data_IF_250581022795
#
_entry.id   IF_250581022795
#
_cell.length_a   1.000
_cell.length_b   1.000
_cell.length_c   1.000
_cell.angle_alpha   90.00
_cell.angle_beta   90.00
_cell.angle_gamma   90.00
#
_symmetry.space_group_name_H-M   'P 1'
#
loop_
_entity.id
_entity.type
_entity.pdbx_description
1 polymer ?
#
# COMPACT_ATOMS: atom_id res chain seq x y z
N UNK A 1 5.59 -11.47 2.48
CA UNK A 1 5.54 -10.77 3.32
C UNK A 1 4.54 -11.28 4.72
N UNK A 2 4.86 -11.42 6.17
CA UNK A 2 4.07 -12.09 6.94
C UNK A 2 3.92 -10.62 8.03
N UNK A 3 2.25 -10.24 7.01
CA UNK A 3 0.96 -9.35 7.85
C UNK A 3 0.06 -10.01 8.13
N UNK A 4 -0.41 -9.52 9.10
CA UNK A 4 -1.69 -9.99 10.08
C UNK A 4 -1.06 -10.89 11.56
N UNK A 5 -2.45 -11.04 11.90
CA UNK A 5 -2.86 -12.21 12.72
C UNK A 5 -2.65 -13.56 12.87
N UNK A 6 -3.12 -13.81 11.66
CA UNK A 6 -3.18 -15.23 10.82
C UNK A 6 -2.91 -15.93 9.74
N UNK A 7 -1.96 -17.17 9.60
CA UNK A 7 -1.71 -17.82 8.71
C UNK A 7 -2.47 -18.04 7.30
N UNK A 8 -2.37 -18.24 5.81
CA UNK A 8 -3.05 -18.66 5.00
C UNK A 8 -3.96 -20.01 5.50
N UNK A 9 -3.38 -20.71 6.31
CA UNK A 9 -3.97 -22.03 6.88
C UNK A 9 -5.36 -21.36 8.05
N UNK A 10 -5.48 -20.16 8.99
CA UNK A 10 -6.42 -20.23 9.64
C UNK A 10 -5.46 -20.52 10.85
N UNK A 11 -4.23 -20.82 11.16
CA UNK A 11 -3.62 -20.70 12.45
C UNK A 11 -3.35 -19.11 12.91
N UNK A 12 -3.37 -19.25 13.71
CA UNK A 12 -2.41 -18.32 14.71
C UNK A 12 -1.20 -17.89 14.44
N UNK A 13 -0.82 -16.39 13.76
CA UNK A 13 0.96 -16.57 13.38
C UNK A 13 2.28 -16.53 14.70
N UNK A 14 1.67 -16.08 15.97
CA UNK A 14 2.07 -15.34 16.85
C UNK A 14 2.02 -14.05 17.39
N UNK A 15 2.56 -13.23 17.82
CA UNK A 15 3.05 -11.82 18.46
C UNK A 15 2.90 -11.08 16.80
N UNK A 16 2.27 -11.00 16.29
CA UNK A 16 2.91 -10.00 14.93
C UNK A 16 3.74 -8.66 15.42
N UNK A 17 4.59 -8.76 14.97
CA UNK A 17 5.72 -7.51 15.12
C UNK A 17 4.84 -6.45 14.97
N UNK A 18 4.30 -6.21 14.36
CA UNK A 18 3.11 -5.06 14.21
C UNK A 18 2.60 -4.61 14.94
N UNK A 19 3.12 -4.17 16.04
CA UNK A 19 2.35 -3.89 17.26
C UNK A 19 2.25 -2.22 17.62
N UNK A 20 2.42 -1.51 16.85
CA UNK A 20 2.02 -0.19 16.51
C UNK A 20 2.34 0.88 15.22
N UNK A 21 2.55 1.77 15.28
CA UNK A 21 2.07 2.87 14.17
C UNK A 21 3.58 3.32 13.69
N UNK A 22 4.17 3.37 12.64
CA UNK A 22 5.47 4.06 12.13
C UNK A 22 6.63 3.14 12.39
N UNK A 23 6.29 1.85 12.53
CA UNK A 23 7.85 0.84 12.53
C UNK A 23 8.44 0.45 10.85
N UNK A 24 9.70 1.21 10.85
CA UNK A 24 10.25 1.01 9.53
C UNK A 24 10.26 -0.73 8.58
N UNK A 25 9.87 -1.34 9.84
CA UNK A 25 9.25 -2.84 9.12
C UNK A 25 8.43 -2.74 8.52
N UNK A 26 7.64 -2.49 8.78
CA UNK A 26 6.04 -2.30 8.64
C UNK A 26 5.67 -1.12 7.45
N UNK A 27 6.48 -0.20 7.02
CA UNK A 27 5.91 1.21 6.16
C UNK A 27 6.23 0.32 5.01
N UNK A 28 5.07 0.69 4.06
CA UNK A 28 5.52 0.68 2.55
C UNK A 28 5.54 2.06 1.73
N UNK A 29 7.05 2.49 1.63
CA UNK A 29 7.08 3.64 0.48
C UNK A 29 6.80 3.42 -0.55
N UNK A 30 5.93 4.23 -1.61
CA UNK A 30 5.90 4.05 -3.04
C UNK A 30 6.00 5.72 -3.38
N UNK A 31 6.90 5.54 -4.55
CA UNK A 31 6.86 6.75 -5.53
C UNK A 31 5.13 7.04 -6.09
N UNK A 32 4.88 7.89 -5.56
CA UNK A 32 2.98 8.29 -6.61
C UNK A 32 3.15 8.22 -8.33
N UNK A 33 4.70 8.64 -9.03
CA UNK A 33 4.90 8.36 -10.19
C UNK A 33 4.71 7.02 -10.63
N UNK A 34 5.18 6.03 -9.79
CA UNK A 34 5.30 4.18 -10.28
C UNK A 34 4.06 4.00 -10.09
N UNK A 35 2.41 4.44 -9.37
CA UNK A 35 1.43 3.86 -9.28
C UNK A 35 0.69 4.94 -10.63
N UNK A 36 0.80 6.05 -10.75
CA UNK A 36 -0.08 7.24 -11.59
C UNK A 36 0.88 7.20 -12.97
N UNK A 37 1.91 6.81 -13.35
CA UNK A 37 2.26 6.78 -14.84
C UNK A 37 1.64 5.85 -15.30
N UNK A 38 1.09 6.29 -16.32
CA UNK A 38 0.02 6.24 -17.97
C UNK A 38 1.81 6.50 -19.03
N UNK A 39 2.24 4.94 -19.38
CA UNK A 39 2.78 4.88 -20.03
C UNK A 39 2.62 5.56 -21.68
N UNK A 40 2.75 5.82 -22.48
CA UNK A 40 2.24 5.78 -24.37
C UNK A 40 2.90 4.52 -24.63
N UNK A 41 1.53 3.71 -25.59
CA UNK A 41 0.94 2.47 -26.00
C UNK A 41 1.79 2.72 -27.54
N UNK A 42 2.32 2.38 -28.10
CA UNK A 42 3.20 2.39 -29.03
C UNK A 42 2.01 2.08 -30.19
N UNK A 43 1.32 1.33 -30.16
CA UNK A 43 0.35 0.23 -30.96
C UNK A 43 -1.07 0.29 -31.31
N UNK A 44 -1.67 1.16 -30.27
CA UNK A 44 -2.99 1.53 -30.34
C UNK A 44 -2.90 3.09 -30.24
N UNK A 45 -3.71 3.59 -31.10
CA UNK A 45 -4.14 5.32 -30.78
C UNK A 45 -4.58 5.29 -29.45
N UNK A 46 -4.05 4.69 -28.71
CA UNK A 46 -4.06 5.22 -26.93
C UNK A 46 -3.49 6.95 -26.92
N UNK A 47 -3.82 7.70 -26.29
CA UNK A 47 -3.68 8.75 -25.94
C UNK A 47 -3.79 8.61 -24.43
N UNK A 48 -2.58 8.87 -23.59
CA UNK A 48 -2.35 8.72 -22.01
C UNK A 48 -3.08 9.90 -21.22
N UNK A 49 -3.67 9.55 -20.38
CA UNK A 49 -4.12 10.23 -19.42
C UNK A 49 -2.67 11.99 -19.18
N UNK A 50 -3.67 12.94 -18.57
CA UNK A 50 -2.18 13.55 -18.50
C UNK A 50 -1.45 13.40 -17.04
N UNK A 51 -0.45 12.96 -17.24
CA UNK A 51 -0.09 13.19 -15.46
C UNK A 51 -0.17 14.00 -14.69
N UNK A 52 -0.75 13.52 -13.29
CA UNK A 52 -0.71 14.42 -11.90
C UNK A 52 0.45 15.66 -11.85
N UNK A 53 0.18 16.95 -11.19
CA UNK A 53 1.25 17.60 -11.09
C UNK A 53 2.56 17.85 -11.07
N UNK A 54 3.54 17.87 -11.39
CA UNK A 54 5.07 17.62 -11.16
C UNK A 54 5.28 17.38 -9.81
N UNK A 55 4.99 18.45 -8.90
CA UNK A 55 4.84 18.62 -7.36
C UNK A 55 3.98 17.22 -6.54
N UNK A 56 3.02 16.36 -7.17
CA UNK A 56 2.17 15.48 -6.74
C UNK A 56 2.84 14.08 -7.15
N UNK A 57 3.74 14.15 -8.66
CA UNK A 57 4.23 13.25 -8.87
C UNK A 57 5.58 12.79 -8.60
N UNK A 58 5.99 13.65 -7.80
CA UNK A 58 7.80 13.62 -7.26
C UNK A 58 7.52 13.03 -5.32
N UNK A 59 6.53 12.88 -5.21
CA UNK A 59 6.72 12.51 -3.47
C UNK A 59 6.17 10.96 -3.74
N UNK A 60 6.24 10.53 -2.41
CA UNK A 60 6.08 9.22 -2.00
C UNK A 60 4.80 8.91 -1.17
N UNK A 61 3.75 8.19 -1.53
CA UNK A 61 2.98 7.46 -0.70
C UNK A 61 3.65 6.85 0.26
N UNK A 62 3.00 6.52 1.90
CA UNK A 62 3.61 5.44 2.84
C UNK A 62 2.29 5.03 3.10
N UNK A 63 2.05 3.81 3.36
CA UNK A 63 1.23 2.77 3.79
C UNK A 63 1.79 2.14 4.92
N UNK A 64 1.27 2.84 6.58
CA UNK A 64 1.72 2.05 7.35
C UNK A 64 0.35 0.54 7.54
N UNK A 65 0.99 -0.37 7.34
CA UNK A 65 1.15 -1.30 8.15
C UNK A 65 0.18 -1.61 9.04
N UNK A 66 0.13 -1.49 10.07
CA UNK A 66 -0.38 -1.15 11.03
C UNK A 66 -1.62 -0.40 11.49
N UNK A 67 -1.86 0.75 10.65
CA UNK A 67 -3.47 1.40 10.38
C UNK A 67 -3.56 0.41 9.67
N UNK A 68 -3.48 0.04 8.65
CA UNK A 68 -4.13 -1.09 7.78
C UNK A 68 -5.24 -2.14 8.20
N UNK A 69 -4.47 -2.79 9.73
CA UNK A 69 -4.75 -3.72 10.62
C UNK A 69 -5.84 -3.29 11.18
N UNK A 70 -6.01 -1.98 11.96
CA UNK A 70 -6.31 -1.67 12.66
C UNK A 70 -8.27 -1.34 11.89
N UNK A 71 -8.30 -0.73 10.94
CA UNK A 71 -9.27 -0.67 10.01
C UNK A 71 -10.00 -2.06 9.86
N UNK A 72 -9.06 -3.06 9.30
CA UNK A 72 -9.86 -4.61 9.26
C UNK A 72 -10.47 -4.55 10.57
N UNK A 73 -9.50 -4.51 11.70
CA UNK A 73 -10.48 -5.21 12.83
C UNK A 73 -11.13 -4.30 13.20
N UNK A 74 -11.84 -2.76 13.09
CA UNK A 74 -12.87 -2.12 13.23
C UNK A 74 -13.82 -2.81 12.24
N UNK A 75 -13.60 -2.83 11.11
CA UNK A 75 -14.38 -3.40 10.08
C UNK A 75 -15.19 -4.69 10.48
N UNK A 76 -14.40 -5.38 11.15
CA UNK A 76 -14.81 -7.28 11.61
C UNK A 76 -15.91 -7.12 12.62
N UNK A 77 -15.70 -5.97 13.52
CA UNK A 77 -16.39 -5.62 14.44
C UNK A 77 -17.98 -5.29 14.02
N UNK A 78 -18.52 -5.48 12.99
CA UNK A 78 -19.64 -5.28 12.31
C UNK A 78 -20.58 -6.41 12.07
#
# INVERSE_FOLDING_TARGET
WKFGTVKKDGSPIGPNGCNGPNDPNYLITIPVADVFFDPPVPKIAYVPLAPPPPAVMNTNFTIDLYEVQQIVLESQQK
#
